data_IF_428923918720
#
_entry.id   IF_428923918720
#
_cell.length_a   1.000
_cell.length_b   1.000
_cell.length_c   1.000
_cell.angle_alpha   90.00
_cell.angle_beta   90.00
_cell.angle_gamma   90.00
#
_symmetry.space_group_name_H-M   'P 1'
#
loop_
_entity.id
_entity.type
_entity.pdbx_description
1 polymer ?
#
# COMPACT_ATOMS: atom_id res chain seq x y z
N UNK A 1 -6.75 15.85 -7.71
CA UNK A 1 -7.04 14.91 -6.66
C UNK A 1 -6.65 13.91 -7.19
N UNK A 2 -6.30 12.34 -6.50
CA UNK A 2 -6.36 11.05 -6.72
C UNK A 2 -7.42 10.68 -6.90
N UNK A 3 -8.13 9.83 -8.30
CA UNK A 3 -9.10 9.62 -8.22
C UNK A 3 -9.23 7.92 -7.68
N UNK A 4 -10.58 8.36 -7.32
CA UNK A 4 -10.75 6.86 -6.47
C UNK A 4 -12.47 6.65 -6.20
N UNK A 5 -12.80 5.84 -6.76
CA UNK A 5 -14.71 5.85 -6.54
C UNK A 5 -15.22 5.53 -4.97
N UNK A 6 -14.12 4.35 -4.28
CA UNK A 6 -14.42 4.09 -3.26
C UNK A 6 -12.63 3.97 -2.16
N UNK A 7 -12.91 4.83 -1.19
CA UNK A 7 -11.97 4.96 -0.14
C UNK A 7 -11.71 4.59 1.08
N UNK A 8 -10.94 4.01 1.95
CA UNK A 8 -11.13 3.63 3.63
C UNK A 8 -9.90 4.21 4.18
N UNK A 9 -10.02 4.45 5.35
CA UNK A 9 -9.60 4.99 6.32
C UNK A 9 -10.03 4.75 7.98
N UNK A 10 -8.57 4.68 8.47
CA UNK A 10 -8.96 4.61 10.36
C UNK A 10 -9.66 5.73 10.56
N UNK A 11 -9.73 6.66 9.93
CA UNK A 11 -10.12 8.46 10.51
C UNK A 11 -8.89 8.93 11.14
N UNK A 12 -7.97 8.71 11.17
CA UNK A 12 -6.15 9.37 11.06
C UNK A 12 -6.64 11.23 10.52
N UNK A 13 -6.50 11.93 11.45
CA UNK A 13 -7.21 12.98 11.40
C UNK A 13 -6.10 13.61 9.66
N UNK A 14 -5.20 13.16 9.43
CA UNK A 14 -4.25 13.75 8.11
C UNK A 14 -5.18 13.14 7.01
N UNK A 15 -6.15 12.01 7.22
CA UNK A 15 -6.83 11.76 5.93
C UNK A 15 -7.98 12.43 5.41
N UNK A 16 -8.69 13.21 7.20
CA UNK A 16 -9.36 14.33 6.51
C UNK A 16 -9.09 15.27 5.90
N UNK A 17 -7.77 15.91 5.61
CA UNK A 17 -7.36 16.72 4.65
C UNK A 17 -6.88 16.20 3.10
N UNK A 18 -7.97 15.46 2.70
CA UNK A 18 -7.27 14.33 1.70
C UNK A 18 -8.33 14.52 1.10
N UNK A 19 -9.04 15.40 -0.18
CA UNK A 19 -10.20 15.48 -0.87
C UNK A 19 -9.89 14.28 -1.80
N UNK A 20 -10.66 13.29 -2.31
CA UNK A 20 -11.04 12.48 -2.68
C UNK A 20 -12.49 12.19 -3.72
N UNK A 21 -12.62 13.53 -4.48
CA UNK A 21 -13.41 13.74 -5.31
C UNK A 21 -13.37 12.71 -6.44
N UNK A 22 -14.98 11.69 -7.03
CA UNK A 22 -16.09 12.27 -6.23
C UNK A 22 -15.82 11.00 -5.63
N UNK A 23 -14.92 10.41 -4.72
CA UNK A 23 -14.87 9.68 -3.66
C UNK A 23 -15.75 8.85 -3.04
N UNK A 24 -16.36 7.72 -2.70
CA UNK A 24 -16.84 7.68 -1.09
C UNK A 24 -16.06 7.00 -0.49
N UNK A 25 -16.22 7.65 0.71
CA UNK A 25 -15.59 7.33 1.77
C UNK A 25 -16.07 6.29 2.88
N UNK A 26 -15.37 5.38 3.21
CA UNK A 26 -15.29 4.32 3.94
C UNK A 26 -14.64 4.54 5.27
N UNK A 27 -15.41 4.35 6.21
CA UNK A 27 -14.72 4.17 7.52
C UNK A 27 -14.72 2.98 8.51
N UNK A 28 -13.54 2.75 8.86
CA UNK A 28 -13.81 1.24 10.19
C UNK A 28 -13.33 2.09 11.37
N UNK A 29 -14.65 2.24 12.02
CA UNK A 29 -14.48 2.60 13.49
C UNK A 29 -13.42 1.47 14.43
N UNK A 30 -14.00 0.01 14.36
CA UNK A 30 -12.94 -0.59 14.99
C UNK A 30 -11.33 -0.60 14.02
N UNK A 31 -10.45 -1.00 14.91
CA UNK A 31 -9.12 -0.94 14.40
C UNK A 31 -8.92 -2.74 13.90
N UNK A 32 -10.26 -3.50 13.39
CA UNK A 32 -10.03 -5.18 13.66
C UNK A 32 -9.34 -4.86 12.41
N UNK A 33 -9.55 -4.19 11.40
CA UNK A 33 -8.51 -4.73 10.15
C UNK A 33 -6.95 -3.91 10.18
N UNK A 34 -6.49 -3.52 11.70
CA UNK A 34 -5.28 -3.24 11.38
C UNK A 34 -4.12 -3.98 11.02
N UNK A 35 -4.27 -5.24 11.16
CA UNK A 35 -3.40 -6.42 10.71
C UNK A 35 -3.16 -6.20 9.19
N UNK A 36 -4.59 -5.90 8.65
CA UNK A 36 -3.78 -6.06 6.79
C UNK A 36 -3.01 -4.68 6.57
N UNK A 37 -2.88 -3.68 7.65
CA UNK A 37 -2.32 -2.26 7.18
C UNK A 37 -0.72 -2.53 7.48
N UNK A 38 -0.89 -3.32 8.53
CA UNK A 38 0.75 -3.67 9.54
C UNK A 38 1.48 -4.64 8.69
N UNK A 39 0.58 -5.76 8.21
CA UNK A 39 1.02 -6.67 6.96
C UNK A 39 2.09 -6.06 5.63
N UNK A 40 0.98 -5.03 4.84
CA UNK A 40 1.38 -4.26 4.33
C UNK A 40 2.67 -3.61 4.41
N UNK A 41 2.44 -3.11 5.85
CA UNK A 41 3.66 -2.41 6.14
C UNK A 41 5.01 -2.89 6.15
N UNK A 42 4.81 -4.77 6.58
CA UNK A 42 6.14 -5.10 7.19
C UNK A 42 6.40 -5.71 5.08
N UNK A 43 5.30 -6.08 4.97
CA UNK A 43 6.21 -6.07 2.85
C UNK A 43 6.87 -5.20 2.33
N UNK A 44 6.45 -3.63 2.83
CA UNK A 44 6.95 -2.80 2.27
C UNK A 44 7.96 -2.83 2.49
N UNK A 45 8.33 -2.40 3.88
CA UNK A 45 9.43 -2.66 4.60
C UNK A 45 10.65 -4.19 3.97
N UNK A 46 10.16 -5.03 3.69
CA UNK A 46 10.83 -6.70 3.37
C UNK A 46 11.43 -6.03 1.61
N UNK A 47 10.69 -5.47 1.03
CA UNK A 47 10.81 -5.35 -0.22
C UNK A 47 11.44 -4.21 -0.92
N UNK A 48 11.68 -2.85 -0.01
CA UNK A 48 12.21 -1.99 -0.18
C UNK A 48 12.92 -1.40 0.99
N UNK A 49 14.19 -2.04 0.80
CA UNK A 49 14.89 -2.15 2.48
C UNK A 49 15.41 -0.75 2.84
N UNK A 50 15.22 0.45 1.82
CA UNK A 50 15.27 1.68 2.04
C UNK A 50 14.78 2.01 3.24
N UNK A 51 13.47 1.64 3.34
CA UNK A 51 12.32 1.76 4.37
C UNK A 51 12.40 0.96 5.43
N UNK A 52 13.07 -0.12 5.60
CA UNK A 52 13.57 -1.32 6.48
C UNK A 52 13.97 -0.63 7.58
N UNK A 53 14.92 0.25 7.69
CA UNK A 53 16.04 0.88 9.05
C UNK A 53 15.77 2.36 8.98
N UNK A 54 14.78 2.52 10.41
CA UNK A 54 15.09 3.79 10.99
C UNK A 54 16.19 5.03 10.65
N UNK A 55 17.32 4.40 11.03
CA UNK A 55 18.10 5.24 11.35
C UNK A 55 19.12 5.30 10.15
N UNK A 56 18.87 4.82 9.34
CA UNK A 56 18.91 5.11 7.52
C UNK A 56 18.05 5.48 6.68
N UNK A 57 17.08 6.62 6.98
CA UNK A 57 16.14 6.77 6.32
C UNK A 57 16.36 8.33 4.92
N UNK A 58 17.47 8.57 4.68
CA UNK A 58 17.75 9.41 4.15
C UNK A 58 17.85 8.99 2.60
N UNK A 59 16.67 9.80 1.66
CA UNK A 59 16.83 9.01 0.68
C UNK A 59 17.60 10.74 -0.65
N UNK A 60 18.42 9.64 -1.09
CA UNK A 60 19.30 10.63 -2.61
C UNK A 60 18.72 10.75 -3.00
N UNK A 61 17.23 10.27 -3.97
CA UNK A 61 16.27 11.15 -4.63
C UNK A 61 15.00 10.49 -4.35
N UNK A 62 14.46 11.37 -4.33
CA UNK A 62 12.62 11.24 -4.11
C UNK A 62 12.38 10.57 -5.07
N UNK A 63 12.64 11.49 -5.95
CA UNK A 63 12.08 10.72 -7.48
C UNK A 63 12.10 9.09 -7.89
N UNK A 64 13.23 8.58 -6.99
CA UNK A 64 13.19 7.32 -7.13
C UNK A 64 12.52 6.44 -5.91
N UNK A 65 12.53 7.00 -4.59
CA UNK A 65 11.56 6.56 -3.88
C UNK A 65 10.44 6.42 -4.44
N UNK A 66 9.78 7.68 -4.73
CA UNK A 66 8.13 7.50 -5.44
C UNK A 66 8.26 6.06 -6.38
N UNK A 67 9.02 6.18 -7.71
CA UNK A 67 9.13 5.07 -8.43
C UNK A 67 9.17 3.71 -7.72
N UNK A 68 9.67 3.76 -6.59
CA UNK A 68 9.57 2.36 -6.19
C UNK A 68 8.52 1.86 -5.26
N UNK A 69 8.00 3.16 -4.70
CA UNK A 69 6.63 2.64 -3.79
C UNK A 69 5.51 2.53 -4.54
N UNK A 70 5.60 3.46 -6.05
CA UNK A 70 4.40 2.78 -7.31
C UNK A 70 4.79 1.19 -7.71
N UNK A 71 5.62 1.09 -7.90
CA UNK A 71 6.06 -0.33 -8.47
C UNK A 71 5.14 -1.56 -7.78
N UNK A 72 5.79 -1.31 -5.98
CA UNK A 72 5.37 -1.79 -4.80
C UNK A 72 3.97 -1.90 -5.12
N UNK A 73 3.70 -0.80 -4.81
CA UNK A 73 1.78 -0.52 -4.72
C UNK A 73 1.19 -1.72 -6.21
N UNK A 74 1.72 -0.80 -7.25
CA UNK A 74 1.13 -1.68 -8.71
C UNK A 74 0.79 -3.41 -8.18
N UNK A 75 2.64 -4.29 -8.19
CA UNK A 75 2.77 -5.53 -8.01
C UNK A 75 1.63 -6.07 -6.18
N UNK A 76 1.60 -5.34 -5.60
CA UNK A 76 0.74 -5.38 -4.27
C UNK A 76 -0.68 -6.30 -4.96
N UNK A 77 -1.25 -4.32 -5.28
CA UNK A 77 -2.83 -4.96 -5.81
C UNK A 77 -3.24 -5.99 -6.76
N UNK A 78 -1.75 -6.10 -7.91
CA UNK A 78 -2.18 -7.29 -8.82
C UNK A 78 -1.65 -8.81 -8.03
N UNK A 79 -0.98 -8.91 -7.29
CA UNK A 79 -0.77 -10.15 -5.67
C UNK A 79 -2.24 -10.23 -5.20
N UNK A 80 -2.81 -9.34 -4.53
CA UNK A 80 -4.58 -9.26 -3.60
C UNK A 80 -5.34 -9.95 -4.55
N UNK A 81 -5.43 -9.33 -5.87
CA UNK A 81 -6.42 -9.63 -6.96
C UNK A 81 -6.34 -10.83 -7.27
N UNK A 82 -4.68 -11.90 -7.79
CA UNK A 82 -4.71 -13.22 -8.11
C UNK A 82 -4.84 -14.29 -6.94
N UNK A 83 -4.50 -13.65 -5.23
CA UNK A 83 -4.62 -14.29 -4.30
C UNK A 83 -6.16 -14.10 -3.74
N UNK A 84 -7.91 -13.74 -4.41
CA UNK A 84 -8.51 -13.58 -4.44
C UNK A 84 -9.02 -14.79 -5.36
N UNK A 85 -8.80 -14.69 -6.38
CA UNK A 85 -9.30 -15.62 -7.52
C UNK A 85 -8.50 -16.70 -7.20
N UNK A 86 -6.98 -17.20 -6.88
CA UNK A 86 -6.19 -18.32 -6.43
C UNK A 86 -5.79 -18.96 -4.78
N UNK A 87 -7.07 -18.39 -4.24
CA UNK A 87 -6.51 -18.33 -2.58
C UNK A 87 -5.65 -19.64 -2.19
N UNK A 88 -5.66 -20.82 -2.86
CA UNK A 88 -4.83 -22.01 -2.45
C UNK A 88 -3.22 -21.85 -3.23
N UNK A 89 -2.97 -20.79 -3.83
CA UNK A 89 -1.39 -20.57 -4.45
C UNK A 89 -0.25 -19.65 -4.12
N UNK A 90 0.70 -20.24 -4.05
CA UNK A 90 1.50 -19.50 -3.52
C UNK A 90 1.62 -18.42 -4.43
N UNK A 91 2.07 -16.80 -3.73
CA UNK A 91 2.11 -15.82 -4.80
C UNK A 91 3.11 -14.76 -4.20
N UNK A 92 3.89 -14.89 -4.47
CA UNK A 92 5.21 -13.53 -4.00
C UNK A 92 5.04 -12.35 -4.78
N UNK A 93 5.35 -11.73 -4.22
CA UNK A 93 5.45 -10.44 -4.72
C UNK A 93 6.22 -9.71 -6.30
N UNK A 94 7.06 -10.86 -5.94
CA UNK A 94 8.50 -10.37 -7.26
C UNK A 94 7.69 -10.96 -8.26
N UNK A 95 6.70 -11.71 -8.84
CA UNK A 95 5.60 -12.38 -9.64
C UNK A 95 5.41 -11.33 -10.07
N UNK A 96 4.89 -10.48 -9.64
CA UNK A 96 3.79 -9.57 -10.08
C UNK A 96 4.50 -8.16 -10.56
N UNK A 97 6.21 -8.20 -10.47
CA UNK A 97 7.10 -6.67 -10.23
C UNK A 97 7.44 -6.19 -11.81
N UNK A 98 6.80 -7.37 -13.30
CA UNK A 98 7.00 -7.35 -14.64
C UNK A 98 5.78 -6.92 -15.25
N UNK A 99 5.74 -5.69 -16.37
CA UNK A 99 4.60 -5.94 -17.05
C UNK A 99 4.08 -7.11 -17.53
#
# INVERSE_FOLDING_TARGET
SPRAEQYYSDLFNTYGTLVYFPGRHHFMDDKSETYSVEAGNAELRHYLARLGRKSRCFSRSIKALRRAVKLFVYSWNRRQLYKRDYPNYPAHLADFACP
#
